data_IF_152907654852
#
_entry.id   IF_152907654852
#
_cell.length_a   1.000
_cell.length_b   1.000
_cell.length_c   1.000
_cell.angle_alpha   90.00
_cell.angle_beta   90.00
_cell.angle_gamma   90.00
#
_symmetry.space_group_name_H-M   'P 1'
#
loop_
_entity.id
_entity.type
_entity.pdbx_description
1 polymer ?
#
# COMPACT_ATOMS: atom_id res chain seq x y z
N UNK A 1 19.90 24.38 5.92
CA UNK A 1 19.70 22.98 6.61
C UNK A 1 18.35 22.55 6.24
N UNK A 2 18.20 22.03 5.46
CA UNK A 2 16.76 21.43 4.64
C UNK A 2 16.59 19.97 5.36
N UNK A 3 16.08 19.39 6.12
CA UNK A 3 15.37 18.32 6.50
C UNK A 3 14.44 17.67 5.82
N UNK A 4 14.81 17.07 4.38
CA UNK A 4 13.74 16.02 4.13
C UNK A 4 12.65 16.13 4.56
N UNK A 5 11.43 16.29 4.37
CA UNK A 5 9.89 16.44 5.02
C UNK A 5 9.73 14.75 4.40
N UNK A 6 9.84 13.95 5.65
CA UNK A 6 9.29 12.28 6.20
C UNK A 6 8.11 12.67 5.05
N UNK A 7 8.18 11.59 4.13
CA UNK A 7 7.09 11.47 3.06
C UNK A 7 6.28 10.52 3.83
N UNK A 8 4.84 10.98 4.05
CA UNK A 8 4.13 10.38 4.57
C UNK A 8 3.70 9.36 3.75
N UNK A 9 3.50 8.40 4.75
CA UNK A 9 2.95 6.60 3.61
C UNK A 9 1.91 6.94 3.11
N UNK A 10 1.72 6.37 2.21
CA UNK A 10 0.29 6.67 1.04
C UNK A 10 -0.64 5.73 1.56
N UNK A 11 -0.68 4.59 2.34
CA UNK A 11 -1.36 3.82 3.39
C UNK A 11 -1.03 4.14 4.67
N UNK A 12 -2.35 3.74 5.40
CA UNK A 12 -2.25 3.81 7.04
C UNK A 12 -1.99 2.56 7.05
N UNK A 13 -1.40 1.99 8.71
CA UNK A 13 -1.53 0.85 9.36
C UNK A 13 -1.87 -0.16 9.01
N UNK A 14 -3.43 0.75 9.07
CA UNK A 14 -4.59 -1.15 9.13
C UNK A 14 -4.29 -0.69 7.60
N UNK A 15 -4.72 -0.10 6.38
CA UNK A 15 -4.85 -0.42 4.38
C UNK A 15 -3.85 -1.38 4.90
N UNK A 16 -2.63 -1.06 5.10
CA UNK A 16 -1.51 -1.99 5.33
C UNK A 16 -1.64 -3.63 5.47
N UNK A 17 -1.89 -3.66 6.39
CA UNK A 17 -2.86 -5.22 6.89
C UNK A 17 -3.73 -5.66 6.01
N UNK A 18 -5.00 -4.73 5.76
CA UNK A 18 -6.08 -4.79 5.01
C UNK A 18 -5.43 -5.75 3.72
N UNK A 19 -4.44 -4.68 3.04
CA UNK A 19 -3.81 -4.96 1.46
C UNK A 19 -3.06 -6.28 1.55
N UNK A 20 -2.63 -6.08 2.62
CA UNK A 20 -1.37 -7.74 2.81
C UNK A 20 -2.60 -9.20 3.43
N UNK A 21 -3.52 -8.86 4.30
CA UNK A 21 -4.66 -10.20 3.69
C UNK A 21 -5.15 -10.47 2.37
N UNK A 22 -5.91 -8.75 1.46
CA UNK A 22 -6.58 -9.29 0.43
C UNK A 22 -5.37 -10.12 -0.42
N UNK A 23 -3.86 -9.84 -0.17
CA UNK A 23 -3.05 -10.31 -0.97
C UNK A 23 -2.70 -11.68 -0.52
N UNK A 24 -2.96 -11.99 0.49
CA UNK A 24 -3.18 -13.70 0.82
C UNK A 24 -4.04 -14.28 0.32
N UNK A 25 -5.34 -14.00 0.57
CA UNK A 25 -6.20 -14.35 -0.43
C UNK A 25 -6.44 -14.61 -1.68
N UNK A 26 -5.01 -14.18 -2.22
CA UNK A 26 -5.33 -14.28 -3.97
C UNK A 26 -5.72 -13.38 -4.86
N UNK A 27 -6.53 -11.97 -4.35
CA UNK A 27 -6.65 -10.93 -5.02
C UNK A 27 -5.48 -10.52 -5.70
N UNK A 28 -5.67 -10.03 -6.88
CA UNK A 28 -5.24 -9.14 -7.53
C UNK A 28 -4.74 -8.05 -6.92
N UNK A 29 -3.55 -7.74 -7.17
CA UNK A 29 -2.76 -6.59 -6.55
C UNK A 29 -3.35 -5.35 -7.37
N UNK A 30 -3.72 -5.54 -8.45
CA UNK A 30 -4.38 -4.34 -9.56
C UNK A 30 -5.34 -3.32 -9.17
N UNK A 31 -6.61 -4.49 -8.31
CA UNK A 31 -7.86 -4.81 -7.88
C UNK A 31 -7.66 -3.84 -6.09
N UNK A 32 -6.54 -4.39 -5.33
CA UNK A 32 -6.57 -4.03 -4.25
C UNK A 32 -5.55 -2.72 -4.77
N UNK A 33 -5.16 -2.16 -5.08
CA UNK A 33 -4.19 -0.81 -5.51
C UNK A 33 -5.18 -0.12 -5.66
N UNK A 34 -6.44 -0.73 -6.80
CA UNK A 34 -7.48 0.54 -7.35
C UNK A 34 -8.23 0.92 -5.98
N UNK A 35 -8.46 -0.08 -5.24
CA UNK A 35 -9.34 0.27 -3.71
C UNK A 35 -8.64 1.16 -3.11
N UNK A 36 -7.38 1.46 -2.87
CA UNK A 36 -7.01 2.65 -2.23
C UNK A 36 -6.10 3.78 -3.03
N UNK A 37 -6.79 4.17 -4.59
CA UNK A 37 -5.91 4.80 -5.54
C UNK A 37 -4.33 5.03 -5.27
N UNK A 38 -3.65 3.73 -5.21
CA UNK A 38 -2.45 3.54 -5.28
C UNK A 38 -1.70 2.94 -6.93
N UNK A 39 -0.75 2.45 -7.09
CA UNK A 39 0.11 1.60 -8.07
C UNK A 39 0.34 0.37 -7.33
N UNK A 40 -0.29 -0.55 -8.06
CA UNK A 40 -0.24 -1.84 -7.79
C UNK A 40 1.35 -2.51 -7.21
N UNK A 41 2.26 -1.63 -7.83
CA UNK A 41 3.61 -1.71 -6.96
C UNK A 41 3.82 -1.25 -5.71
N UNK A 42 3.03 -0.35 -5.06
CA UNK A 42 2.91 0.03 -3.91
C UNK A 42 2.63 -1.57 -3.09
N UNK A 43 1.47 -2.02 -3.50
CA UNK A 43 1.20 -3.23 -2.77
C UNK A 43 1.93 -4.32 -2.85
N UNK A 44 2.49 -4.61 -3.80
CA UNK A 44 3.79 -5.28 -4.09
C UNK A 44 4.71 -5.61 -3.18
N UNK A 45 5.22 -4.14 -2.87
CA UNK A 45 6.56 -4.20 -1.73
C UNK A 45 6.07 -3.74 -0.44
N UNK A 46 4.70 -4.31 0.23
CA UNK A 46 4.39 -4.54 1.58
C UNK A 46 4.52 -5.39 1.93
N UNK A 47 5.08 -5.62 3.52
CA UNK A 47 5.88 -6.56 4.02
C UNK A 47 5.24 -6.83 5.31
#
# INVERSE_FOLDING_TARGET
MHRPATRRPKLTSHQRREALERRASGEPLVDIARSYAVSHSTISRLR
#
